data_IF_311882532833
#
_entry.id   IF_311882532833
#
_cell.length_a   1.000
_cell.length_b   1.000
_cell.length_c   1.000
_cell.angle_alpha   90.00
_cell.angle_beta   90.00
_cell.angle_gamma   90.00
#
_symmetry.space_group_name_H-M   'P 1'
#
loop_
_entity.id
_entity.type
_entity.pdbx_description
1 polymer ?
#
# COMPACT_ATOMS: atom_id res chain seq x y z
N UNK A 1 4.58 29.06 -4.18
CA UNK A 1 4.41 28.26 -3.58
C UNK A 1 4.46 27.84 -2.15
N UNK A 2 3.28 27.62 -2.30
CA UNK A 2 2.70 26.93 -0.79
C UNK A 2 3.04 25.53 0.13
N UNK A 3 4.21 25.98 0.87
CA UNK A 3 4.41 24.67 1.55
C UNK A 3 3.80 24.34 2.54
N UNK A 4 2.66 23.48 2.23
CA UNK A 4 2.13 22.81 2.77
C UNK A 4 3.15 21.42 4.12
N UNK A 5 4.03 22.34 4.70
CA UNK A 5 4.04 21.77 5.78
C UNK A 5 2.64 21.04 6.74
N UNK A 6 2.25 20.19 6.13
CA UNK A 6 0.39 20.33 7.21
C UNK A 6 0.93 19.99 8.99
N UNK A 7 0.26 21.02 9.61
CA UNK A 7 0.18 21.31 10.59
C UNK A 7 1.04 20.11 11.69
N UNK A 8 1.97 20.43 12.32
CA UNK A 8 2.97 20.05 13.36
C UNK A 8 4.03 18.97 12.72
N UNK A 9 4.62 18.93 11.57
CA UNK A 9 5.82 18.13 10.59
C UNK A 9 7.12 19.09 10.75
N UNK A 10 8.27 18.36 11.68
CA UNK A 10 9.14 19.30 11.87
C UNK A 10 9.94 18.77 10.54
N UNK A 11 11.08 19.69 9.93
CA UNK A 11 11.98 19.07 8.38
C UNK A 11 12.75 18.18 9.26
N UNK A 12 12.98 17.81 10.57
CA UNK A 12 14.19 16.61 10.82
C UNK A 12 12.87 15.71 11.02
N UNK A 13 11.62 15.28 10.79
CA UNK A 13 10.87 14.19 10.83
C UNK A 13 10.60 13.84 9.50
N UNK A 14 11.13 14.59 8.41
CA UNK A 14 10.56 13.93 7.05
C UNK A 14 11.88 12.87 6.15
N UNK A 15 13.00 12.55 6.91
CA UNK A 15 13.78 11.37 6.82
C UNK A 15 12.73 9.68 7.67
N UNK A 16 11.97 10.26 8.35
CA UNK A 16 11.70 8.99 9.24
C UNK A 16 10.17 8.53 8.63
N UNK A 17 9.38 9.75 8.01
CA UNK A 17 8.16 10.21 7.08
C UNK A 17 8.82 8.84 5.66
N UNK A 18 9.51 9.27 5.07
CA UNK A 18 10.14 9.11 3.92
C UNK A 18 10.82 7.40 4.38
N UNK A 19 11.15 7.19 5.05
CA UNK A 19 11.42 5.48 5.67
C UNK A 19 10.27 4.69 5.66
N UNK A 20 9.07 5.31 6.21
CA UNK A 20 7.90 4.34 6.28
C UNK A 20 7.01 4.45 4.75
N UNK A 21 7.36 5.60 4.21
CA UNK A 21 6.74 5.64 2.60
C UNK A 21 7.48 4.29 1.79
N UNK A 22 8.54 4.43 2.10
CA UNK A 22 9.52 3.12 1.33
C UNK A 22 9.13 1.75 2.13
N UNK A 23 8.99 1.58 3.05
CA UNK A 23 8.71 0.59 3.41
C UNK A 23 7.14 0.29 3.48
N UNK A 24 6.24 1.33 3.48
CA UNK A 24 4.56 0.59 2.47
C UNK A 24 4.54 0.24 1.20
N UNK A 25 5.54 0.84 0.43
CA UNK A 25 5.51 0.49 -0.92
C UNK A 25 6.19 -1.11 -1.30
N UNK A 26 7.12 -1.07 -0.23
CA UNK A 26 8.03 -2.61 -0.30
C UNK A 26 6.67 -3.48 0.12
N UNK A 27 5.92 -3.19 1.20
CA UNK A 27 5.23 -4.43 1.91
C UNK A 27 3.85 -4.09 0.34
N UNK A 28 3.20 -2.54 0.25
CA UNK A 28 2.53 -2.71 -1.03
C UNK A 28 2.33 -3.77 -2.55
N UNK A 29 3.90 -3.89 -2.69
CA UNK A 29 4.14 -4.79 -3.77
C UNK A 29 4.42 -5.86 -3.71
N UNK A 30 5.06 -6.71 -2.09
CA UNK A 30 5.22 -7.78 -2.12
C UNK A 30 3.55 -8.55 -1.76
N UNK A 31 2.29 -7.44 -1.14
CA UNK A 31 1.22 -8.33 -0.66
C UNK A 31 0.57 -8.19 -1.96
N UNK A 32 0.78 -7.49 -2.96
CA UNK A 32 0.32 -7.69 -4.43
C UNK A 32 0.51 -8.79 -5.45
N UNK A 33 1.71 -9.08 -5.59
CA UNK A 33 2.71 -9.91 -5.79
C UNK A 33 1.94 -11.76 -5.18
N UNK A 34 1.19 -11.47 -3.85
CA UNK A 34 0.89 -12.64 -3.31
C UNK A 34 -0.49 -12.93 -3.54
N UNK A 35 -1.24 -11.66 -4.04
CA UNK A 35 -2.50 -11.70 -3.98
C UNK A 35 -2.24 -12.35 -5.40
N UNK A 36 -1.94 -11.84 -6.60
CA UNK A 36 -2.36 -12.39 -7.86
C UNK A 36 -1.82 -13.78 -7.86
N UNK A 37 -0.70 -13.95 -7.51
CA UNK A 37 -0.11 -15.79 -7.45
C UNK A 37 -1.40 -16.22 -7.11
N UNK A 38 -1.76 -15.49 -5.80
CA UNK A 38 -3.23 -16.78 -5.03
C UNK A 38 -4.41 -16.59 -6.03
N UNK A 39 -4.38 -15.62 -6.83
CA UNK A 39 -5.79 -15.32 -7.93
C UNK A 39 -5.46 -16.40 -8.93
N UNK A 40 -4.17 -16.60 -9.31
CA UNK A 40 -3.72 -17.15 -10.55
C UNK A 40 -4.07 -18.72 -9.79
N UNK A 41 -3.31 -19.36 -8.97
CA UNK A 41 -3.90 -20.50 -8.34
C UNK A 41 -5.34 -20.94 -8.11
N UNK A 42 -6.45 -20.31 -7.49
CA UNK A 42 -7.73 -20.46 -7.82
C UNK A 42 -8.37 -20.61 -8.94
N UNK A 43 -7.63 -20.04 -9.99
CA UNK A 43 -7.95 -20.28 -11.61
C UNK A 43 -7.58 -21.04 -12.13
N UNK A 44 -6.53 -21.65 -11.84
CA UNK A 44 -6.10 -22.80 -12.22
C UNK A 44 -6.51 -24.19 -11.32
N UNK A 45 -6.62 -24.17 -10.45
CA UNK A 45 -7.26 -25.55 -9.24
C UNK A 45 -9.25 -25.49 -9.98
N UNK A 46 -9.58 -24.43 -10.32
CA UNK A 46 -10.99 -24.27 -10.72
C UNK A 46 -11.92 -24.25 -9.86
N UNK A 47 -11.43 -23.55 -8.42
CA UNK A 47 -11.49 -22.92 -7.05
C UNK A 47 -12.35 -21.76 -6.84
N UNK A 48 -11.84 -20.95 -8.28
CA UNK A 48 -12.28 -19.81 -8.01
C UNK A 48 -13.72 -19.18 -8.17
N UNK A 49 -14.49 -20.55 -7.97
CA UNK A 49 -15.61 -20.63 -7.76
C UNK A 49 -16.49 -20.85 -5.86
N UNK A 50 -15.37 -21.15 -5.20
CA UNK A 50 -15.74 -20.96 -3.97
C UNK A 50 -14.66 -20.38 -2.95
N UNK A 51 -15.85 -19.13 -2.48
CA UNK A 51 -15.03 -17.69 -2.30
C UNK A 51 -14.95 -18.37 -0.70
N UNK A 52 -15.09 -19.21 0.06
CA UNK A 52 -14.25 -19.82 1.10
C UNK A 52 -12.77 -19.53 1.52
N UNK A 53 -12.28 -20.14 -0.15
CA UNK A 53 -11.37 -20.14 -0.81
C UNK A 53 -10.53 -19.06 -0.75
N UNK A 54 -10.84 -18.00 -1.17
CA UNK A 54 -10.27 -16.17 -1.29
C UNK A 54 -10.07 -16.13 -0.54
N UNK A 55 -9.88 -16.25 0.76
CA UNK A 55 -9.44 -15.84 1.83
C UNK A 55 -7.79 -14.77 2.23
N UNK A 56 -7.34 -15.73 1.46
CA UNK A 56 -5.95 -15.51 1.53
C UNK A 56 -5.24 -14.42 0.12
N UNK A 57 -5.99 -14.42 -0.64
CA UNK A 57 -6.12 -13.42 -2.12
C UNK A 57 -6.59 -12.22 -1.50
N UNK A 58 -7.61 -12.62 -0.44
CA UNK A 58 -8.66 -11.11 0.51
C UNK A 58 -7.21 -10.22 0.71
N UNK A 59 -6.94 -11.32 1.98
CA UNK A 59 -6.06 -10.84 3.03
C UNK A 59 -4.81 -9.93 2.04
N UNK A 60 -4.29 -10.18 1.44
CA UNK A 60 -3.38 -9.78 0.54
C UNK A 60 -3.26 -8.37 -0.37
N UNK A 61 -4.34 -8.71 -0.53
CA UNK A 61 -4.85 -7.76 -1.28
C UNK A 61 -5.37 -6.44 -0.88
N UNK A 62 -6.07 -6.85 0.49
CA UNK A 62 -6.26 -5.64 1.91
C UNK A 62 -5.32 -4.63 2.16
N UNK A 63 -4.09 -5.87 2.68
CA UNK A 63 -2.51 -5.21 2.71
C UNK A 63 -2.22 -4.27 1.62
N UNK A 64 -1.70 -5.55 0.59
CA UNK A 64 -1.18 -4.17 -0.32
C UNK A 64 -2.04 -2.56 -0.63
N UNK A 65 -3.48 -2.62 -0.25
CA UNK A 65 -4.47 -1.64 -0.66
C UNK A 65 -4.02 -0.44 0.61
N UNK A 66 -3.98 -1.32 1.57
CA UNK A 66 -3.53 -0.13 2.70
C UNK A 66 -2.49 0.46 2.99
N UNK A 67 -1.33 -0.28 2.38
CA UNK A 67 0.07 -0.15 2.64
C UNK A 67 -0.02 1.57 1.49
N UNK A 68 -0.48 1.00 0.17
CA UNK A 68 -0.31 2.17 -1.11
C UNK A 68 -1.11 3.53 -0.20
N UNK A 69 -2.24 3.37 0.49
CA UNK A 69 -3.14 4.67 0.95
C UNK A 69 -2.11 5.53 2.11
N UNK A 70 -1.69 4.31 2.74
CA UNK A 70 -0.74 5.12 3.93
C UNK A 70 0.36 5.52 3.14
N UNK A 71 1.22 4.86 2.44
CA UNK A 71 2.23 5.48 1.49
C UNK A 71 1.74 6.83 0.51
N UNK A 72 0.32 7.53 0.24
CA UNK A 72 -0.08 8.49 -0.64
C UNK A 72 -0.50 9.50 0.64
N UNK A 73 -0.83 9.15 1.43
CA UNK A 73 -0.75 9.93 2.77
C UNK A 73 0.02 10.37 2.96
N UNK A 74 1.12 9.68 3.52
CA UNK A 74 2.54 10.27 4.23
C UNK A 74 3.22 10.71 3.19
N UNK A 75 3.17 10.85 1.58
CA UNK A 75 3.60 11.93 0.58
C UNK A 75 2.55 12.87 0.62
N UNK A 76 1.89 13.45 0.53
CA UNK A 76 0.72 14.21 1.26
C UNK A 76 1.50 15.26 2.23
N UNK A 77 1.42 14.69 3.36
CA UNK A 77 2.22 15.36 4.29
C UNK A 77 3.52 15.76 4.29
N UNK A 78 4.58 15.56 2.93
CA UNK A 78 5.54 15.59 3.44
C UNK A 78 5.70 16.70 1.31
N UNK A 79 4.69 17.20 1.25
CA UNK A 79 4.80 17.54 -0.02
C UNK A 79 4.76 16.92 -1.73
N UNK A 80 5.40 15.76 -1.14
CA UNK A 80 5.21 14.68 -2.44
C UNK A 80 4.30 13.86 -3.15
N UNK A 81 3.49 14.38 -3.02
CA UNK A 81 1.90 13.77 -3.96
C UNK A 81 1.30 14.45 -5.12
N UNK A 82 1.08 13.82 -5.54
CA UNK A 82 0.30 14.58 -7.00
C UNK A 82 -1.33 15.32 -6.02
N UNK A 83 -1.39 16.81 -6.27
CA UNK A 83 -2.51 17.49 -5.92
C UNK A 83 -3.78 17.04 -7.08
N UNK A 84 -4.43 16.10 -6.66
CA UNK A 84 -5.76 15.24 -7.20
C UNK A 84 -6.65 16.18 -6.41
#
# INVERSE_FOLDING_TARGET
MNSIITAGITPAMIPGIRKAIEICDEYAVANGVIYIDEVERLCRSNDWKDVSKHELAVIHHHKSNICTRIADHLRALIGEGDAS
#
